data_IF_849508271361
#
_entry.id   IF_849508271361
#
_cell.length_a   1.000
_cell.length_b   1.000
_cell.length_c   1.000
_cell.angle_alpha   90.00
_cell.angle_beta   90.00
_cell.angle_gamma   90.00
#
_symmetry.space_group_name_H-M   'P 1'
#
loop_
_entity.id
_entity.type
_entity.pdbx_description
1 polymer ?
#
# COMPACT_ATOMS: atom_id res chain seq x y z
N UNK A 1 12.54 18.45 -11.74
CA UNK A 1 12.20 16.83 -11.25
C UNK A 1 10.86 16.49 -12.04
N UNK A 2 10.24 14.98 -12.40
CA UNK A 2 9.19 14.58 -13.06
C UNK A 2 8.35 14.79 -12.02
N UNK A 3 8.07 14.80 -10.86
CA UNK A 3 7.31 15.02 -9.72
C UNK A 3 6.95 16.26 -8.63
N UNK A 4 6.27 16.75 -8.44
CA UNK A 4 6.17 18.19 -7.35
C UNK A 4 6.78 17.24 -5.85
N UNK A 5 7.93 18.40 -5.09
CA UNK A 5 8.13 18.08 -3.76
C UNK A 5 7.24 17.65 -2.79
N UNK A 6 6.23 17.95 -3.00
CA UNK A 6 5.21 17.23 -2.27
C UNK A 6 4.96 15.92 -2.39
N UNK A 7 5.08 15.31 -3.35
CA UNK A 7 5.01 14.16 -3.45
C UNK A 7 5.68 13.29 -3.40
N UNK A 8 7.20 13.68 -3.57
CA UNK A 8 8.39 12.66 -3.27
C UNK A 8 8.42 12.76 -2.09
N UNK A 9 8.06 14.09 -0.68
CA UNK A 9 7.91 14.09 0.55
C UNK A 9 6.88 12.86 0.96
N UNK A 10 5.75 12.72 0.28
CA UNK A 10 5.26 11.98 0.66
C UNK A 10 5.20 10.24 0.71
N UNK A 11 5.63 10.01 -0.66
CA UNK A 11 6.31 8.98 -0.78
C UNK A 11 7.35 8.39 0.15
N UNK A 12 8.15 9.39 0.66
CA UNK A 12 9.52 9.17 1.33
C UNK A 12 9.17 8.72 3.02
N UNK A 13 7.80 9.51 3.21
CA UNK A 13 7.24 9.21 4.87
C UNK A 13 6.77 8.21 4.87
N UNK A 14 5.73 7.61 3.67
CA UNK A 14 4.83 6.28 3.56
C UNK A 14 5.97 5.45 3.82
N UNK A 15 7.16 5.35 3.07
CA UNK A 15 8.32 4.37 2.94
C UNK A 15 8.79 4.23 4.63
N UNK A 16 9.11 5.71 5.14
CA UNK A 16 9.12 5.56 6.50
C UNK A 16 8.48 4.71 7.38
N UNK A 17 7.80 5.35 7.30
CA UNK A 17 6.00 5.14 8.17
C UNK A 17 6.01 2.96 7.91
N UNK A 18 6.18 2.83 6.87
CA UNK A 18 5.87 1.24 6.66
C UNK A 18 7.69 0.58 7.37
N UNK A 19 8.31 1.17 7.12
CA UNK A 19 9.63 0.62 7.70
C UNK A 19 9.40 0.44 9.29
N UNK A 20 9.45 1.61 9.66
CA UNK A 20 8.79 2.21 11.34
C UNK A 20 7.84 0.74 11.89
N UNK A 21 6.63 0.60 10.98
CA UNK A 21 5.60 -0.34 11.42
C UNK A 21 5.94 -1.66 11.22
N UNK A 22 6.87 -1.80 10.36
CA UNK A 22 7.08 -3.19 10.33
C UNK A 22 8.64 -3.60 11.65
N UNK A 23 9.23 -2.72 12.35
CA UNK A 23 10.09 -3.06 13.29
C UNK A 23 8.85 -3.08 14.01
N UNK A 24 7.87 -2.47 14.41
CA UNK A 24 7.11 -2.40 15.63
C UNK A 24 6.30 -3.37 16.17
N UNK A 25 6.09 -4.25 14.97
CA UNK A 25 5.31 -5.44 14.69
C UNK A 25 6.04 -6.93 14.80
N UNK A 26 7.51 -6.94 14.16
CA UNK A 26 8.28 -7.58 14.28
C UNK A 26 9.12 -7.95 16.36
N UNK A 27 9.18 -6.83 16.51
CA UNK A 27 9.32 -6.62 18.13
C UNK A 27 8.55 -7.42 18.78
N UNK A 28 7.14 -7.18 18.57
CA UNK A 28 6.16 -8.27 19.29
C UNK A 28 6.26 -9.76 18.95
N UNK A 29 7.02 -9.90 17.95
CA UNK A 29 6.90 -11.36 17.19
C UNK A 29 8.04 -12.14 17.60
N UNK A 30 9.93 -11.55 17.95
CA UNK A 30 10.83 -11.95 18.63
C UNK A 30 10.71 -12.38 20.07
N UNK A 31 11.43 -13.65 20.12
CA UNK A 31 11.59 -13.66 21.67
C UNK A 31 12.55 -12.58 22.86
N UNK A 32 11.25 -12.39 23.95
CA UNK A 32 11.64 -11.60 24.84
C UNK A 32 12.14 -12.13 26.03
N UNK A 33 13.46 -12.21 26.49
CA UNK A 33 13.59 -12.75 27.12
C UNK A 33 12.93 -12.02 28.65
N UNK A 34 11.95 -12.39 29.34
CA UNK A 34 11.41 -11.94 30.75
C UNK A 34 12.89 -12.11 31.93
N UNK A 35 12.68 -11.05 32.56
CA UNK A 35 13.52 -10.85 34.05
C UNK A 35 14.05 -12.65 34.96
N UNK A 36 12.73 -13.04 34.91
CA UNK A 36 12.81 -14.58 35.35
C UNK A 36 13.68 -15.84 34.88
N UNK A 37 13.90 -15.45 33.35
CA UNK A 37 14.56 -16.48 32.14
C UNK A 37 13.77 -17.35 31.65
N UNK A 38 12.51 -16.77 31.60
CA UNK A 38 12.03 -17.87 30.41
C UNK A 38 11.58 -16.88 29.00
N UNK A 39 11.52 -17.79 28.54
CA UNK A 39 11.86 -17.16 26.99
C UNK A 39 10.28 -17.02 26.31
N UNK A 40 9.27 -16.06 26.41
CA UNK A 40 8.26 -16.18 26.09
C UNK A 40 8.11 -15.82 24.16
N UNK A 41 8.05 -17.19 23.75
CA UNK A 41 7.93 -16.55 22.19
C UNK A 41 6.72 -16.62 21.70
N UNK A 42 5.81 -15.54 20.98
CA UNK A 42 4.42 -15.52 20.72
C UNK A 42 4.44 -16.00 19.14
N UNK A 43 3.62 -17.07 19.00
CA UNK A 43 3.17 -17.85 18.18
C UNK A 43 2.70 -16.92 17.05
N UNK A 44 3.10 -16.99 15.45
CA UNK A 44 1.52 -16.51 14.81
C UNK A 44 0.63 -16.87 14.90
N UNK A 45 -0.47 -15.85 14.93
CA UNK A 45 -1.97 -16.23 15.00
C UNK A 45 -2.20 -17.22 14.00
N UNK A 46 -3.34 -17.62 13.98
CA UNK A 46 -4.00 -19.04 13.19
C UNK A 46 -2.98 -20.25 13.17
N UNK A 47 -1.92 -20.65 14.52
CA UNK A 47 -1.23 -21.57 14.31
C UNK A 47 -0.38 -21.80 13.15
N UNK A 48 0.12 -20.77 12.74
CA UNK A 48 0.88 -20.81 11.44
C UNK A 48 1.93 -21.17 11.45
N UNK A 49 2.45 -22.21 11.35
CA UNK A 49 4.18 -22.33 11.90
C UNK A 49 5.17 -21.66 10.79
N UNK A 50 6.06 -20.70 11.39
CA UNK A 50 7.27 -20.44 10.24
C UNK A 50 7.75 -21.80 9.19
N UNK A 51 8.21 -21.23 8.23
CA UNK A 51 8.69 -22.25 7.67
C UNK A 51 10.05 -22.17 7.95
N UNK A 52 10.39 -23.25 8.56
CA UNK A 52 12.12 -23.77 9.03
C UNK A 52 12.80 -23.87 7.94
N UNK A 53 13.47 -22.72 7.59
CA UNK A 53 14.55 -22.91 6.20
C UNK A 53 16.15 -22.17 6.76
N UNK A 54 16.98 -23.00 6.95
CA UNK A 54 18.25 -22.77 6.97
C UNK A 54 18.49 -21.40 6.84
N UNK A 55 18.91 -20.53 7.98
CA UNK A 55 19.18 -18.98 7.70
C UNK A 55 19.91 -18.87 6.64
N UNK A 56 21.03 -19.53 6.11
CA UNK A 56 22.53 -19.64 5.62
C UNK A 56 21.77 -19.88 4.19
N UNK A 57 20.82 -20.77 3.64
CA UNK A 57 20.84 -20.92 2.16
C UNK A 57 19.11 -20.52 1.99
N UNK A 58 18.41 -19.81 2.82
CA UNK A 58 17.08 -19.52 2.67
C UNK A 58 16.92 -18.65 1.55
N UNK A 59 17.28 -17.84 0.68
CA UNK A 59 17.47 -16.93 -0.19
C UNK A 59 17.24 -18.10 -1.18
N UNK A 60 17.76 -19.01 -1.68
CA UNK A 60 17.74 -19.74 -2.89
C UNK A 60 15.87 -20.59 -2.89
N UNK A 61 15.22 -21.29 -1.62
CA UNK A 61 13.98 -21.34 -1.90
C UNK A 61 13.31 -20.25 -1.96
N UNK A 62 13.37 -19.33 -1.12
CA UNK A 62 12.31 -18.48 -1.40
C UNK A 62 12.94 -17.60 -2.56
N UNK A 63 13.53 -17.65 -3.12
CA UNK A 63 13.94 -16.56 -5.15
C UNK A 63 12.98 -17.91 -6.04
N UNK A 64 13.20 -18.63 -5.63
CA UNK A 64 12.38 -19.78 -6.73
C UNK A 64 10.88 -19.30 -6.26
N UNK A 65 10.75 -19.68 -5.02
CA UNK A 65 9.12 -19.81 -4.58
C UNK A 65 8.76 -18.10 -5.05
N UNK A 66 9.02 -17.13 -4.75
CA UNK A 66 8.69 -15.84 -5.68
C UNK A 66 8.47 -15.75 -7.42
N UNK A 67 9.78 -16.83 -8.27
CA UNK A 67 9.63 -16.84 -9.59
C UNK A 67 8.56 -17.57 -9.79
N UNK A 68 8.41 -19.02 -8.93
CA UNK A 68 6.81 -19.56 -9.18
C UNK A 68 5.65 -18.77 -9.58
N UNK A 69 5.59 -18.39 -8.17
CA UNK A 69 4.31 -17.32 -7.67
C UNK A 69 3.91 -15.91 -8.71
N UNK A 70 5.23 -15.47 -9.68
CA UNK A 70 5.12 -14.34 -10.68
C UNK A 70 4.49 -15.58 -11.71
N UNK A 71 5.08 -16.75 -12.46
CA UNK A 71 4.75 -17.40 -13.50
C UNK A 71 3.27 -18.34 -13.02
N UNK A 72 2.81 -17.85 -11.81
CA UNK A 72 1.48 -18.92 -11.55
C UNK A 72 0.45 -17.00 -12.16
N UNK A 73 0.92 -15.71 -11.35
CA UNK A 73 0.12 -14.69 -11.76
C UNK A 73 -0.18 -14.23 -13.03
N UNK A 74 1.22 -14.81 -13.83
CA UNK A 74 0.92 -14.72 -15.59
C UNK A 74 -0.07 -16.00 -16.05
N UNK A 75 0.00 -16.52 -15.79
CA UNK A 75 -1.38 -17.39 -15.90
C UNK A 75 -2.61 -17.25 -15.62
N UNK A 76 -2.70 -16.53 -14.48
CA UNK A 76 -4.63 -15.95 -13.66
C UNK A 76 -4.85 -14.70 -14.85
N UNK A 77 -3.84 -14.65 -15.72
CA UNK A 77 -3.76 -12.97 -16.45
C UNK A 77 -4.11 -13.53 -17.60
N UNK A 78 -3.46 -14.87 -17.97
CA UNK A 78 -3.78 -15.25 -19.35
C UNK A 78 -5.37 -16.06 -19.64
N UNK A 79 -5.66 -16.71 -18.82
CA UNK A 79 -7.09 -16.88 -18.26
C UNK A 79 -8.09 -15.82 -18.42
N UNK A 80 -7.81 -14.97 -17.88
CA UNK A 80 -8.80 -13.71 -17.63
C UNK A 80 -9.90 -13.76 -16.31
N UNK A 81 -8.96 -14.86 -15.75
CA UNK A 81 -9.78 -15.27 -13.96
C UNK A 81 -9.78 -13.89 -13.46
N UNK A 82 -10.65 -12.94 -13.08
CA UNK A 82 -10.94 -11.95 -12.65
C UNK A 82 -11.26 -12.43 -11.03
N UNK A 83 -12.31 -13.05 -10.94
CA UNK A 83 -12.59 -13.40 -9.95
C UNK A 83 -11.53 -14.51 -9.10
N UNK A 84 -11.26 -15.31 -9.20
CA UNK A 84 -10.33 -15.63 -8.70
C UNK A 84 -8.64 -14.86 -8.65
N UNK A 85 -8.46 -14.45 -9.15
CA UNK A 85 -7.99 -13.56 -8.99
C UNK A 85 -8.07 -12.28 -7.45
N UNK A 86 -9.21 -11.92 -7.34
CA UNK A 86 -9.82 -11.13 -6.53
C UNK A 86 -9.68 -11.99 -5.44
N UNK A 87 -10.18 -13.31 -4.98
CA UNK A 87 -10.11 -14.14 -4.10
C UNK A 87 -8.89 -14.52 -3.74
N UNK A 88 -8.13 -14.73 -4.69
CA UNK A 88 -6.85 -14.89 -4.37
C UNK A 88 -6.09 -13.70 -3.56
N UNK A 89 -6.09 -12.13 -3.97
CA UNK A 89 -5.91 -10.75 -3.19
C UNK A 89 -6.31 -10.89 -2.02
N UNK A 90 -7.64 -11.36 -2.10
CA UNK A 90 -8.05 -11.14 -0.41
C UNK A 90 -7.97 -12.23 0.81
N UNK A 91 -7.55 -13.07 0.01
CA UNK A 91 -7.13 -14.14 1.25
C UNK A 91 -5.56 -13.43 1.30
N UNK A 92 -4.55 -13.41 0.60
CA UNK A 92 -3.35 -12.75 0.98
C UNK A 92 -3.51 -11.46 1.97
N UNK A 93 -4.31 -10.79 1.46
CA UNK A 93 -4.35 -9.25 2.18
C UNK A 93 -5.23 -9.64 3.43
N UNK A 94 -5.94 -10.24 3.90
CA UNK A 94 -6.43 -10.90 4.75
C UNK A 94 -5.63 -11.36 6.00
N UNK A 95 -4.65 -12.26 5.37
CA UNK A 95 -3.94 -13.42 5.78
C UNK A 95 -2.65 -12.05 6.65
N UNK A 96 -2.37 -11.80 6.16
CA UNK A 96 -0.86 -10.31 6.35
C UNK A 96 -1.32 -9.57 7.52
N UNK A 97 -2.73 -8.53 7.59
CA UNK A 97 -3.50 -8.38 7.98
C UNK A 97 -3.29 -9.20 9.23
N UNK A 98 -4.37 -10.11 9.77
CA UNK A 98 -4.21 -10.87 10.68
C UNK A 98 -3.57 -10.75 11.47
N UNK A 99 -1.90 -10.93 10.85
CA UNK A 99 -0.68 -10.91 11.48
C UNK A 99 0.29 -9.54 11.48
N UNK A 100 -0.49 -8.76 11.07
CA UNK A 100 -0.09 -7.36 11.47
C UNK A 100 -0.46 -6.68 12.71
N UNK A 101 -2.28 -7.20 12.87
CA UNK A 101 -2.88 -6.72 13.71
C UNK A 101 -2.46 -7.68 15.14
N UNK A 102 -2.58 -9.13 15.02
CA UNK A 102 -2.48 -9.88 16.17
C UNK A 102 -1.38 -9.63 16.90
N UNK A 103 -0.10 -8.68 16.58
CA UNK A 103 0.63 -7.83 17.41
C UNK A 103 0.19 -7.00 18.18
N UNK A 104 -1.20 -6.43 17.95
CA UNK A 104 -1.62 -5.45 18.77
C UNK A 104 -2.65 -5.66 19.32
N UNK A 105 -3.44 -6.59 19.47
CA UNK A 105 -4.72 -6.89 19.82
C UNK A 105 -5.25 -8.07 19.70
N UNK A 106 -6.26 -8.78 20.63
CA UNK A 106 -6.16 -10.10 20.85
C UNK A 106 -6.75 -10.83 19.19
N UNK A 107 -6.26 -12.21 19.16
CA UNK A 107 -6.33 -12.62 17.70
C UNK A 107 -8.04 -12.88 17.60
N UNK A 108 -9.23 -13.06 18.16
CA UNK A 108 -10.26 -12.93 17.71
C UNK A 108 -10.94 -11.36 17.22
N UNK A 109 -10.30 -10.64 17.45
CA UNK A 109 -10.42 -8.86 17.42
C UNK A 109 -9.33 -8.89 15.74
N UNK A 110 -8.52 -9.47 15.83
CA UNK A 110 -7.44 -9.00 14.23
C UNK A 110 -8.11 -10.10 13.10
N UNK A 111 -8.80 -11.49 13.55
CA UNK A 111 -9.57 -11.92 12.79
C UNK A 111 -10.36 -11.04 11.76
N UNK A 112 -11.27 -10.36 12.77
CA UNK A 112 -12.61 -9.66 12.59
C UNK A 112 -11.90 -8.86 11.78
N UNK A 113 -11.36 -7.87 12.25
CA UNK A 113 -10.96 -6.20 11.82
C UNK A 113 -9.94 -6.58 10.30
N UNK A 114 -8.85 -7.55 10.52
CA UNK A 114 -8.39 -8.18 9.31
C UNK A 114 -9.07 -8.16 7.51
N UNK A 115 -10.14 -9.01 8.09
CA UNK A 115 -11.28 -9.93 7.51
C UNK A 115 -11.84 -8.58 6.89
N UNK A 116 -12.44 -7.61 7.56
CA UNK A 116 -13.04 -5.99 7.12
C UNK A 116 -12.65 -5.18 6.62
N UNK A 117 -11.39 -4.87 6.96
CA UNK A 117 -10.09 -4.22 6.12
C UNK A 117 -9.71 -4.95 4.74
N UNK A 118 -9.59 -5.90 4.46
CA UNK A 118 -9.22 -6.57 3.59
C UNK A 118 -10.74 -6.90 2.37
N UNK A 119 -11.93 -6.63 2.82
CA UNK A 119 -12.85 -6.97 1.97
C UNK A 119 -13.07 -5.23 1.36
N UNK A 120 -13.08 -3.81 2.54
CA UNK A 120 -13.21 -2.46 2.59
C UNK A 120 -11.89 -1.95 1.41
N UNK A 121 -10.70 -2.71 1.03
CA UNK A 121 -9.65 -2.42 0.34
C UNK A 121 -10.31 -3.14 -1.17
N UNK A 122 -10.59 -4.28 -0.76
CA UNK A 122 -11.79 -5.10 -2.19
C UNK A 122 -12.15 -4.46 -2.99
N UNK A 123 -13.70 -3.87 -2.52
CA UNK A 123 -14.31 -3.31 -2.58
C UNK A 123 -15.03 -1.87 -2.69
N UNK A 124 -14.32 -0.65 -1.92
CA UNK A 124 -14.54 0.71 -1.79
C UNK A 124 -12.85 1.16 -1.57
N UNK A 125 -11.74 1.12 -2.83
CA UNK A 125 -10.33 1.60 -2.31
C UNK A 125 -10.60 3.23 -2.75
N UNK A 126 -10.32 3.33 -1.67
CA UNK A 126 -10.21 4.90 -1.67
C UNK A 126 -8.48 5.65 -1.04
N UNK A 127 -8.09 6.26 -2.14
CA UNK A 127 -6.10 6.06 -1.71
C UNK A 127 -5.12 6.28 -0.31
N UNK A 128 -6.33 7.09 0.60
CA UNK A 128 -5.82 6.97 1.69
C UNK A 128 -5.64 5.76 2.37
N UNK A 129 -7.28 5.15 2.77
CA UNK A 129 -7.22 3.83 3.05
C UNK A 129 -6.46 2.60 2.45
N UNK A 130 -6.44 2.90 0.79
CA UNK A 130 -5.36 2.02 0.41
C UNK A 130 -4.15 1.68 0.87
N UNK A 131 -3.54 3.41 1.05
CA UNK A 131 -1.76 3.51 2.27
C UNK A 131 -1.70 3.14 3.36
N UNK A 132 -2.77 3.19 3.98
CA UNK A 132 -2.72 3.11 5.77
C UNK A 132 -2.36 1.07 5.07
N UNK A 133 -3.49 0.89 4.76
CA UNK A 133 -3.93 -0.81 4.50
C UNK A 133 -2.34 -1.12 3.94
N UNK A 134 -1.64 -0.76 3.31
CA UNK A 134 -0.35 -1.00 2.66
C UNK A 134 0.49 -0.74 3.51
N UNK A 135 0.87 -0.30 4.68
CA UNK A 135 1.46 -0.20 5.65
C UNK A 135 1.90 -1.26 6.51
N UNK A 136 0.42 -1.67 6.99
CA UNK A 136 0.08 -2.92 7.65
C UNK A 136 0.73 -4.06 7.14
N UNK A 137 0.37 -4.37 5.81
CA UNK A 137 0.34 -5.12 5.30
C UNK A 137 2.10 -5.18 4.83
N UNK A 138 2.98 -4.83 4.66
CA UNK A 138 4.52 -4.70 4.86
C UNK A 138 5.26 -5.26 5.84
N UNK A 139 4.27 -4.47 7.28
CA UNK A 139 4.99 -5.46 8.64
C UNK A 139 4.34 -6.45 8.93
N UNK A 140 3.36 -7.09 8.15
CA UNK A 140 2.45 -8.37 8.27
C UNK A 140 3.69 -9.11 7.48
N UNK A 141 3.74 -8.81 6.16
CA UNK A 141 4.93 -9.44 5.42
C UNK A 141 6.32 -9.57 6.26
N UNK A 142 6.61 -8.41 7.13
CA UNK A 142 7.94 -8.18 7.91
C UNK A 142 8.05 -9.38 9.25
N UNK A 143 7.06 -9.54 9.29
CA UNK A 143 6.80 -10.43 10.58
C UNK A 143 7.01 -11.96 10.32
N UNK A 144 6.72 -12.04 8.95
CA UNK A 144 6.74 -13.62 8.23
C UNK A 144 8.27 -13.65 8.10
N UNK A 145 8.76 -12.94 7.40
CA UNK A 145 10.02 -13.27 6.21
C UNK A 145 11.46 -12.87 7.35
N UNK A 146 11.22 -11.76 7.66
CA UNK A 146 12.72 -11.07 8.59
C UNK A 146 13.33 -12.16 9.57
N UNK A 147 12.42 -13.11 10.42
CA UNK A 147 12.96 -14.08 11.06
C UNK A 147 13.84 -15.14 10.48
N UNK A 148 13.17 -15.35 8.85
CA UNK A 148 13.94 -16.58 8.18
C UNK A 148 15.55 -15.84 7.74
N UNK A 149 15.55 -14.99 7.51
CA UNK A 149 16.63 -14.14 6.97
C UNK A 149 17.87 -13.93 7.69
N UNK A 150 19.00 -14.14 7.36
CA UNK A 150 20.10 -13.70 7.49
C UNK A 150 20.93 -12.74 6.91
N UNK A 151 21.67 -11.77 7.45
CA UNK A 151 21.97 -10.41 7.02
C UNK A 151 22.47 -10.66 5.21
N UNK A 152 23.53 -11.91 4.94
CA UNK A 152 24.18 -12.46 3.91
C UNK A 152 23.05 -12.75 3.10
N UNK A 153 22.21 -13.77 3.63
CA UNK A 153 20.73 -14.39 2.57
C UNK A 153 19.96 -13.17 2.32
N UNK A 154 19.52 -12.00 2.89
CA UNK A 154 18.79 -10.88 2.31
C UNK A 154 19.10 -9.87 1.45
N UNK A 155 20.62 -10.05 1.73
CA UNK A 155 21.64 -9.02 0.82
C UNK A 155 22.08 -9.80 -1.08
N UNK A 156 21.94 -11.07 -0.58
CA UNK A 156 22.09 -11.79 -2.12
C UNK A 156 21.02 -11.48 -2.65
N UNK A 157 19.89 -11.99 -1.75
CA UNK A 157 18.36 -12.14 -2.25
C UNK A 157 18.01 -10.78 -2.97
N UNK A 158 18.36 -9.47 -2.39
CA UNK A 158 17.76 -8.30 -2.38
C UNK A 158 19.06 -8.07 -4.21
N UNK A 159 20.15 -8.35 -4.36
CA UNK A 159 20.63 -7.68 -5.74
C UNK A 159 20.31 -9.03 -6.82
N UNK A 160 19.81 -10.11 -6.29
CA UNK A 160 18.83 -11.12 -7.44
C UNK A 160 17.73 -10.36 -8.02
N UNK A 161 16.54 -10.08 -6.49
CA UNK A 161 15.40 -9.33 -6.88
C UNK A 161 15.39 -8.27 -7.79
N UNK A 162 16.72 -7.34 -7.69
CA UNK A 162 16.56 -6.10 -8.39
C UNK A 162 17.14 -6.81 -9.96
N UNK A 163 18.31 -7.84 -10.14
CA UNK A 163 18.76 -7.89 -11.33
C UNK A 163 16.99 -8.17 -12.16
N UNK A 164 16.45 -9.12 -11.83
CA UNK A 164 15.48 -10.03 -12.10
C UNK A 164 13.97 -8.65 -12.51
N UNK A 165 13.97 -7.84 -11.66
CA UNK A 165 12.81 -6.72 -11.77
C UNK A 165 13.43 -5.91 -13.44
N UNK A 166 15.00 -5.16 -12.74
CA UNK A 166 15.21 -4.56 -14.35
C UNK A 166 15.24 -5.55 -15.74
N UNK A 167 15.14 -6.83 -15.51
CA UNK A 167 15.00 -7.54 -16.55
C UNK A 167 13.57 -7.89 -17.16
N UNK A 168 12.82 -7.88 -16.01
CA UNK A 168 11.16 -8.70 -16.17
C UNK A 168 10.38 -6.65 -16.35
N UNK A 169 10.86 -5.83 -16.64
CA UNK A 169 10.14 -4.33 -16.82
C UNK A 169 10.72 -4.20 -18.59
N UNK A 170 12.51 -3.92 -18.25
CA UNK A 170 12.95 -3.82 -19.94
C UNK A 170 12.75 -4.81 -21.03
N UNK A 171 13.09 -5.92 -20.75
CA UNK A 171 12.58 -6.79 -21.93
C UNK A 171 11.44 -7.68 -21.90
N UNK A 172 11.19 -8.25 -20.72
CA UNK A 172 10.08 -9.25 -20.78
C UNK A 172 8.71 -8.50 -21.22
N UNK A 173 9.05 -7.46 -20.31
CA UNK A 173 7.75 -6.50 -20.09
C UNK A 173 6.41 -7.44 -19.34
N UNK A 174 6.93 -8.34 -18.79
CA UNK A 174 5.51 -9.20 -18.26
C UNK A 174 5.23 -8.37 -16.85
N UNK A 175 6.17 -7.99 -16.29
CA UNK A 175 5.53 -6.49 -15.07
C UNK A 175 4.31 -5.60 -15.24
N UNK A 176 4.90 -5.46 -16.60
CA UNK A 176 3.84 -4.28 -17.06
C UNK A 176 2.69 -4.71 -17.24
N UNK A 177 2.60 -5.65 -17.46
CA UNK A 177 1.08 -6.16 -18.55
C UNK A 177 0.44 -7.21 -17.11
N UNK A 178 1.19 -7.42 -15.72
CA UNK A 178 0.40 -7.50 -14.32
C UNK A 178 -0.14 -6.31 -13.89
N UNK A 179 0.69 -5.59 -13.65
CA UNK A 179 -0.01 -4.28 -13.26
C UNK A 179 -1.05 -3.80 -14.52
N UNK A 180 -0.98 -3.59 -15.43
CA UNK A 180 -2.15 -3.51 -16.47
C UNK A 180 -3.35 -4.32 -16.27
N UNK A 181 -3.52 -5.48 -15.27
CA UNK A 181 -3.87 -6.71 -15.42
C UNK A 181 -5.06 -6.08 -13.52
N UNK A 182 -3.94 -5.87 -13.03
CA UNK A 182 -4.49 -5.73 -11.53
C UNK A 182 -5.32 -4.44 -11.85
N UNK A 183 -4.77 -3.47 -12.68
CA UNK A 183 -5.55 -1.80 -12.61
C UNK A 183 -6.94 -2.43 -12.98
N UNK A 184 -7.23 -2.92 -14.19
CA UNK A 184 -8.35 -3.15 -14.90
C UNK A 184 -9.56 -3.89 -13.82
N UNK A 185 -8.47 -4.77 -12.76
CA UNK A 185 -9.08 -5.59 -12.15
C UNK A 185 -9.86 -4.78 -10.97
N UNK A 186 -9.36 -3.59 -10.52
CA UNK A 186 -9.40 -2.50 -9.29
C UNK A 186 -8.73 -3.07 -8.04
N UNK A 187 -7.78 -4.18 -8.08
CA UNK A 187 -6.94 -4.40 -6.86
C UNK A 187 -5.22 -4.12 -7.12
N UNK A 188 -5.22 -3.03 -7.76
CA UNK A 188 -3.88 -2.57 -7.48
C UNK A 188 -3.25 -2.74 -6.22
N UNK A 189 -2.35 -3.68 -5.79
CA UNK A 189 -1.69 -3.19 -4.46
C UNK A 189 -0.23 -2.80 -4.91
N UNK A 190 0.15 -1.82 -3.88
CA UNK A 190 1.05 -1.02 -4.30
C UNK A 190 0.70 0.62 -3.65
N UNK A 191 1.48 1.30 -3.46
CA UNK A 191 0.98 2.99 -3.72
C UNK A 191 0.48 3.95 -4.41
N UNK A 192 -1.11 4.64 -4.16
CA UNK A 192 -1.55 4.97 -4.77
C UNK A 192 -1.00 6.25 -4.82
N UNK A 193 -0.93 7.66 -5.64
CA UNK A 193 -0.69 9.06 -5.07
C UNK A 193 -1.53 9.28 -6.21
N UNK A 194 -2.86 10.04 -5.34
CA UNK A 194 -3.89 10.92 -6.23
C UNK A 194 -3.11 12.49 -6.52
N UNK A 195 -3.04 12.28 -8.04
CA UNK A 195 -2.07 13.65 -8.96
C UNK A 195 -3.19 14.71 -8.99
N UNK A 196 -4.34 14.78 -8.71
CA UNK A 196 -5.16 15.61 -8.50
C UNK A 196 -6.14 16.02 -7.53
N UNK A 197 -4.97 16.63 -6.76
CA UNK A 197 -5.53 17.47 -5.77
C UNK A 197 -6.23 18.82 -6.52
N UNK A 198 -7.92 18.50 -6.34
CA UNK A 198 -8.26 19.59 -7.22
C UNK A 198 -8.47 20.58 -6.53
N UNK A 199 -8.15 21.64 -7.65
CA UNK A 199 -8.21 22.91 -7.02
C UNK A 199 -9.52 23.54 -5.91
N UNK A 200 -10.35 23.00 -5.18
CA UNK A 200 -11.27 23.57 -4.32
C UNK A 200 -10.53 24.32 -3.34
N UNK A 201 -9.58 24.37 -2.41
CA UNK A 201 -9.01 25.48 -1.75
C UNK A 201 -9.33 26.73 -2.08
N UNK A 202 -9.11 27.72 -3.72
CA UNK A 202 -9.30 28.73 -3.80
C UNK A 202 -10.74 29.24 -3.79
N UNK A 203 -12.12 28.43 -3.91
CA UNK A 203 -13.17 28.58 -4.64
C UNK A 203 -13.86 29.06 -2.95
N UNK A 204 -13.38 28.27 -2.06
CA UNK A 204 -13.55 27.99 -0.70
C UNK A 204 -13.25 29.14 0.15
N UNK A 205 -11.97 29.49 0.27
CA UNK A 205 -11.53 31.05 0.83
C UNK A 205 -11.85 32.20 0.43
N UNK A 206 -12.20 32.27 -0.97
CA UNK A 206 -13.31 33.27 -1.81
C UNK A 206 -14.21 33.45 -0.80
N UNK A 207 -15.15 32.39 -0.80
CA UNK A 207 -16.55 32.18 -0.10
C UNK A 207 -16.36 32.27 1.02
N UNK A 208 -14.85 32.02 1.96
CA UNK A 208 -15.12 32.09 3.61
C UNK A 208 -14.73 33.84 3.44
N UNK A 209 -14.01 34.51 3.02
CA UNK A 209 -13.90 35.70 2.95
C UNK A 209 -14.85 36.59 2.87
N UNK A 210 -15.47 36.36 1.70
CA UNK A 210 -17.07 37.07 1.69
C UNK A 210 -18.27 36.82 2.58
N UNK A 211 -17.99 35.99 3.51
CA UNK A 211 -18.71 35.67 4.59
C UNK A 211 -18.39 36.33 5.51
N UNK A 212 -16.81 36.14 5.75
CA UNK A 212 -16.58 37.82 7.04
C UNK A 212 -16.91 38.66 7.16
N UNK A 213 -16.61 39.11 5.62
CA UNK A 213 -16.62 40.81 5.16
C UNK A 213 -18.18 41.10 4.31
N UNK A 214 -18.87 40.24 4.63
CA UNK A 214 -20.33 40.34 4.43
C UNK A 214 -21.27 41.29 5.29
N UNK A 215 -21.17 42.73 4.86
CA UNK A 215 -22.24 43.35 5.49
C UNK A 215 -24.01 42.87 5.54
N UNK A 216 -24.34 42.85 6.75
CA UNK A 216 -25.61 42.62 7.00
C UNK A 216 -26.82 43.45 6.58
N UNK A 217 -27.51 42.88 5.48
CA UNK A 217 -28.79 43.76 4.80
C UNK A 217 -28.61 44.07 3.49
N UNK A 218 -26.89 43.32 2.26
CA UNK A 218 -27.32 44.19 1.30
C UNK A 218 -26.88 42.77 0.66
N UNK A 219 -27.47 42.80 -0.41
CA UNK A 219 -27.79 41.27 -1.56
C UNK A 219 -26.44 41.62 -2.41
N UNK A 220 -25.52 40.73 -2.13
CA UNK A 220 -24.38 40.45 -2.86
C UNK A 220 -24.99 39.72 -4.18
N UNK A 221 -24.58 39.98 -5.51
CA UNK A 221 -24.53 38.75 -6.55
C UNK A 221 -23.57 38.06 -6.31
N UNK A 222 -23.50 37.38 -5.89
CA UNK A 222 -22.19 36.25 -5.98
C UNK A 222 -22.49 35.22 -6.94
N UNK A 223 -23.02 35.51 -7.54
CA UNK A 223 -23.47 33.88 -8.84
C UNK A 223 -22.53 34.84 -10.23
N UNK A 224 -22.88 36.23 -10.54
CA UNK A 224 -21.81 36.44 -11.84
C UNK A 224 -20.24 36.85 -11.26
N UNK A 225 -20.12 37.06 -10.27
CA UNK A 225 -18.35 36.91 -9.99
C UNK A 225 -18.00 35.24 -10.09
N UNK A 226 -18.46 34.74 -9.71
CA UNK A 226 -18.59 32.88 -9.52
C UNK A 226 -17.62 32.35 -10.77
N UNK A 227 -19.50 32.67 -11.76
CA UNK A 227 -19.16 32.41 -12.71
C UNK A 227 -18.21 32.86 -13.70
N UNK A 228 -17.90 34.82 -13.57
CA UNK A 228 -16.60 35.16 -14.02
C UNK A 228 -15.27 34.46 -13.90
N UNK A 229 -15.34 34.15 -12.68
CA UNK A 229 -14.08 33.56 -12.48
C UNK A 229 -13.85 31.83 -12.91
N UNK A 230 -15.00 31.55 -13.10
CA UNK A 230 -14.89 29.80 -13.33
C UNK A 230 -14.65 29.56 -15.39
N UNK A 231 -15.21 31.03 -15.74
CA UNK A 231 -14.68 30.92 -17.23
C UNK A 231 -13.09 31.65 -17.60
N UNK A 232 -13.06 32.85 -16.92
CA UNK A 232 -11.60 32.48 -16.75
C UNK A 232 -10.27 31.51 -16.62
N UNK A 233 -10.65 30.93 -15.67
CA UNK A 233 -10.48 29.74 -15.14
C UNK A 233 -10.11 28.50 -16.31
N UNK A 234 -11.19 28.25 -16.75
CA UNK A 234 -11.39 27.26 -17.91
C UNK A 234 -10.71 27.87 -19.52
N UNK A 235 -10.45 29.20 -19.55
CA UNK A 235 -10.06 29.47 -21.00
C UNK A 235 -8.76 29.59 -20.49
N UNK A 236 -7.89 29.66 -19.43
CA UNK A 236 -6.42 29.96 -19.36
C UNK A 236 -6.30 28.42 -19.24
N UNK A 237 -6.76 27.32 -18.59
CA UNK A 237 -6.97 25.74 -18.65
C UNK A 237 -6.23 25.69 -20.10
N UNK A 238 -7.46 25.79 -20.96
CA UNK A 238 -7.83 25.65 -22.43
C UNK A 238 -6.54 25.95 -23.20
N UNK A 239 -6.11 27.24 -22.69
CA UNK A 239 -5.12 27.49 -23.30
C UNK A 239 -3.50 27.62 -23.14
N UNK A 240 -3.38 26.50 -21.89
CA UNK A 240 -2.48 26.06 -21.59
C UNK A 240 -1.88 24.10 -21.99
N UNK A 241 -3.11 23.69 -22.27
CA UNK A 241 -3.33 22.26 -22.66
C UNK A 241 -3.78 22.06 -23.96
N UNK A 242 -3.44 22.83 -24.60
CA UNK A 242 -3.48 23.06 -26.37
C UNK A 242 -3.08 24.35 -27.05
#
# INVERSE_FOLDING_TARGET
MKHTLFITITLALLFLASHAMGLVIIDEYLPKTLSTGEIVERELPLNIERPEVREETSFIPIFFIILFATIIALLFIKFQLFKLWKLWFFISIALTLIIAFSAFINQVYAIILGIVLALMKLFKPSTIMNNLIEIFIYGGLAAIFVPIFNLLSISILLILISIYDAYSVLKSKHMIKLAKFQTKAKVFTGLSIPYQFKKEKRTMLSLLVLLFYGKKGKFYPAMPILTMGCFLGYLTVKFILF
#
